data_IF_673268587856
#
_entry.id   IF_673268587856
#
_cell.length_a   1.000
_cell.length_b   1.000
_cell.length_c   1.000
_cell.angle_alpha   90.00
_cell.angle_beta   90.00
_cell.angle_gamma   90.00
#
_symmetry.space_group_name_H-M   'P 1'
#
loop_
_entity.id
_entity.type
_entity.pdbx_description
1 polymer ?
#
# COMPACT_ATOMS: atom_id res chain seq x y z
N UNK A 1 -35.75 -19.90 -4.66
CA UNK A 1 -36.22 -18.25 -4.57
C UNK A 1 -35.07 -17.10 -4.53
N UNK A 2 -33.55 -17.38 -4.33
CA UNK A 2 -32.51 -16.92 -4.64
C UNK A 2 -32.90 -16.08 -6.12
N UNK A 3 -33.28 -16.85 -7.32
CA UNK A 3 -33.08 -16.05 -8.65
C UNK A 3 -33.99 -15.35 -9.03
N UNK A 4 -35.39 -15.91 -8.34
CA UNK A 4 -36.47 -15.13 -8.81
C UNK A 4 -36.11 -13.82 -7.74
N UNK A 5 -35.98 -13.74 -6.85
CA UNK A 5 -35.73 -12.46 -6.39
C UNK A 5 -34.27 -11.53 -7.43
N UNK A 6 -33.44 -12.07 -7.80
CA UNK A 6 -32.27 -11.60 -8.60
C UNK A 6 -33.40 -10.91 -9.70
N UNK A 7 -33.76 -11.64 -10.29
CA UNK A 7 -34.41 -11.53 -11.76
C UNK A 7 -35.54 -10.23 -11.39
N UNK A 8 -36.45 -10.05 -10.37
CA UNK A 8 -37.06 -9.35 -10.01
C UNK A 8 -36.54 -8.07 -10.06
N UNK A 9 -35.22 -7.74 -8.92
CA UNK A 9 -34.44 -6.66 -8.47
C UNK A 9 -33.66 -5.98 -9.94
N UNK A 10 -33.26 -7.08 -10.53
CA UNK A 10 -32.56 -6.42 -12.09
C UNK A 10 -33.83 -5.95 -13.15
N UNK A 11 -35.10 -6.31 -13.18
CA UNK A 11 -35.95 -5.48 -14.06
C UNK A 11 -36.53 -4.26 -12.89
N UNK A 12 -35.83 -4.08 -12.38
CA UNK A 12 -36.08 -2.88 -11.82
C UNK A 12 -35.04 -1.62 -11.20
N UNK A 13 -33.61 -2.40 -12.27
CA UNK A 13 -32.61 -1.76 -12.11
C UNK A 13 -32.31 -2.00 -10.17
N UNK A 14 -31.96 -2.68 -9.09
CA UNK A 14 -31.83 -2.78 -8.03
C UNK A 14 -31.10 -3.66 -7.56
N UNK A 15 -30.35 -4.76 -8.79
CA UNK A 15 -29.85 -5.87 -8.56
C UNK A 15 -28.68 -5.41 -7.39
N UNK A 16 -27.92 -4.08 -7.82
CA UNK A 16 -26.73 -3.94 -7.21
C UNK A 16 -27.06 -3.57 -5.69
N UNK A 17 -28.22 -3.06 -5.25
CA UNK A 17 -28.18 -3.76 -3.63
C UNK A 17 -28.01 -4.88 -3.45
N UNK A 18 -27.84 -5.87 -3.96
CA UNK A 18 -27.56 -7.12 -3.49
C UNK A 18 -26.06 -7.15 -3.23
N UNK A 19 -24.76 -6.10 -4.16
CA UNK A 19 -23.38 -6.07 -3.72
C UNK A 19 -23.62 -5.86 -2.05
N UNK A 20 -24.09 -5.10 -1.79
CA UNK A 20 -24.34 -4.73 0.31
C UNK A 20 -24.62 -5.99 0.83
N UNK A 21 -25.55 -6.88 0.44
CA UNK A 21 -26.15 -8.14 1.42
C UNK A 21 -26.06 -9.35 0.69
N UNK A 22 -25.13 -9.51 -0.27
CA UNK A 22 -24.72 -10.84 -0.48
C UNK A 22 -23.80 -11.39 0.43
N UNK A 23 -23.60 -12.62 0.98
CA UNK A 23 -22.14 -12.79 1.45
C UNK A 23 -20.91 -12.99 0.69
N UNK A 24 -20.86 -13.18 -0.23
CA UNK A 24 -19.77 -13.48 -1.49
C UNK A 24 -19.97 -12.42 -2.15
N UNK A 25 -20.11 -11.07 -2.01
CA UNK A 25 -19.78 -9.76 -2.54
C UNK A 25 -18.46 -9.50 -2.59
N UNK A 26 -17.76 -9.00 -3.03
CA UNK A 26 -16.72 -8.50 -3.24
C UNK A 26 -16.60 -7.42 -2.20
N UNK A 27 -17.37 -6.49 -2.23
CA UNK A 27 -16.92 -5.37 -0.71
C UNK A 27 -17.18 -5.97 0.11
N UNK A 28 -17.80 -6.93 0.86
CA UNK A 28 -17.99 -8.11 1.64
C UNK A 28 -16.60 -9.01 2.08
N UNK A 29 -16.53 -9.68 1.27
CA UNK A 29 -15.22 -10.18 1.23
C UNK A 29 -13.90 -9.65 1.17
N UNK A 30 -13.93 -8.88 1.03
CA UNK A 30 -12.61 -7.66 1.04
C UNK A 30 -12.28 -6.83 2.40
N UNK A 31 -13.84 -6.96 3.05
CA UNK A 31 -13.71 -5.83 3.96
C UNK A 31 -13.95 -4.51 3.76
N UNK A 32 -14.53 -4.08 2.64
CA UNK A 32 -14.86 -2.98 2.38
C UNK A 32 -15.59 -2.22 3.07
N UNK A 33 -16.83 -3.12 3.78
CA UNK A 33 -17.80 -2.63 4.61
C UNK A 33 -17.24 -2.19 5.71
N UNK A 34 -17.03 -3.05 6.17
CA UNK A 34 -16.31 -3.20 7.29
C UNK A 34 -15.79 -2.25 7.78
N UNK A 35 -14.57 -1.50 7.07
CA UNK A 35 -13.43 -0.32 6.69
C UNK A 35 -14.22 0.82 6.86
N UNK A 36 -15.88 0.82 5.64
CA UNK A 36 -16.03 2.28 5.90
C UNK A 36 -17.34 2.59 7.13
N UNK A 37 -17.55 1.41 8.05
CA UNK A 37 -18.52 1.60 9.13
C UNK A 37 -17.44 2.08 10.05
N UNK A 38 -16.32 1.60 10.21
CA UNK A 38 -15.83 1.28 11.49
C UNK A 38 -14.29 2.63 11.29
N UNK A 39 -14.26 2.85 10.30
CA UNK A 39 -13.45 4.16 10.08
C UNK A 39 -11.66 3.97 10.30
N UNK A 40 -11.48 2.20 9.98
CA UNK A 40 -10.40 1.40 10.17
C UNK A 40 -9.79 1.13 8.77
N UNK A 41 -8.75 1.04 8.57
CA UNK A 41 -8.47 -0.22 6.94
C UNK A 41 -8.21 -1.52 7.13
N UNK A 42 -9.31 -1.83 7.14
CA UNK A 42 -9.04 -3.31 7.64
C UNK A 42 -10.01 -4.54 6.75
N UNK A 43 -9.70 -5.76 6.80
CA UNK A 43 -9.95 -7.04 6.07
C UNK A 43 -11.52 -7.35 6.53
N UNK A 44 -12.35 -8.52 5.77
CA UNK A 44 -13.65 -9.05 6.92
C UNK A 44 -13.33 -9.76 8.02
N UNK A 45 -11.68 -10.00 8.54
CA UNK A 45 -11.18 -10.26 9.64
C UNK A 45 -10.97 -9.61 11.27
N UNK A 46 -11.04 -8.35 10.63
CA UNK A 46 -10.62 -6.90 10.95
C UNK A 46 -9.02 -6.93 11.28
N UNK A 47 -8.78 -7.50 10.56
CA UNK A 47 -6.67 -7.46 10.48
C UNK A 47 -6.69 -5.90 9.63
N UNK A 48 -5.51 -5.67 10.02
CA UNK A 48 -5.44 -4.28 9.17
C UNK A 48 -4.29 -4.58 7.74
N UNK A 49 -5.24 -4.13 7.00
CA UNK A 49 -4.49 -4.23 5.82
C UNK A 49 -3.90 -3.02 4.76
N UNK A 50 -2.87 -2.70 3.82
CA UNK A 50 -2.74 -2.12 3.49
C UNK A 50 -3.74 -1.04 2.95
N UNK A 51 -3.80 0.47 2.90
CA UNK A 51 -4.64 1.61 2.38
C UNK A 51 -4.35 1.29 0.56
N UNK A 52 -4.09 0.43 -0.06
CA UNK A 52 -3.91 0.14 -1.25
C UNK A 52 -5.22 -0.16 -2.14
N UNK A 53 -4.84 -1.01 -3.36
CA UNK A 53 -5.97 -1.22 -4.20
C UNK A 53 -6.13 -2.75 -3.98
N UNK A 54 -7.13 -3.34 -3.53
CA UNK A 54 -7.24 -4.71 -3.31
C UNK A 54 -6.59 -5.87 -3.97
N UNK A 55 -6.61 -5.59 -5.28
CA UNK A 55 -5.70 -6.71 -6.22
C UNK A 55 -4.33 -6.69 -6.01
N UNK A 56 -3.70 -5.26 -6.10
CA UNK A 56 -2.40 -5.43 -5.32
C UNK A 56 -1.99 -5.75 -4.00
N UNK A 57 -2.96 -6.03 -3.40
CA UNK A 57 -2.76 -6.16 -1.30
C UNK A 57 -2.79 -7.47 -2.04
N UNK A 58 -3.67 -8.38 -2.70
CA UNK A 58 -3.57 -9.82 -3.00
C UNK A 58 -2.59 -10.28 -3.81
N UNK A 59 -2.01 -9.34 -4.70
CA UNK A 59 -1.19 -9.58 -5.87
C UNK A 59 0.28 -9.58 -4.69
N UNK A 60 0.39 -8.85 -3.93
CA UNK A 60 1.53 -8.70 -2.79
C UNK A 60 1.91 -9.96 -2.13
N UNK A 61 0.83 -10.13 -1.41
CA UNK A 61 0.62 -10.99 -0.17
C UNK A 61 1.53 -12.32 -0.72
N UNK A 62 0.51 -12.51 -1.88
CA UNK A 62 1.54 -13.93 -2.36
C UNK A 62 3.16 -14.16 -2.29
N UNK A 63 3.67 -13.03 -2.31
CA UNK A 63 5.08 -12.97 -2.76
C UNK A 63 6.05 -12.41 -1.54
N UNK A 64 5.47 -11.99 -0.79
CA UNK A 64 5.85 -10.96 0.79
C UNK A 64 6.32 -12.35 1.70
N UNK A 65 7.63 -12.60 2.28
CA UNK A 65 7.96 -13.44 2.99
C UNK A 65 9.30 -12.74 4.30
N UNK A 66 9.57 -13.68 5.22
CA UNK A 66 9.74 -13.29 6.49
C UNK A 66 11.78 -13.08 6.46
N UNK A 67 12.09 -12.66 5.03
CA UNK A 67 13.48 -12.27 4.34
C UNK A 67 13.61 -10.67 3.49
N UNK A 68 12.67 -10.59 3.79
CA UNK A 68 12.47 -9.05 3.24
C UNK A 68 12.58 -8.00 4.00
N UNK A 69 13.17 -7.10 3.99
CA UNK A 69 13.70 -5.51 4.15
C UNK A 69 12.68 -4.55 3.71
N UNK A 70 11.76 -3.54 4.06
CA UNK A 70 10.96 -2.88 4.06
C UNK A 70 11.32 -1.25 4.01
N UNK A 71 11.91 -0.47 3.75
CA UNK A 71 11.88 1.14 3.93
C UNK A 71 10.22 1.53 3.22
N UNK A 72 9.94 2.58 4.42
CA UNK A 72 8.69 3.24 4.04
C UNK A 72 8.57 4.98 4.47
N UNK A 73 8.07 5.65 3.28
CA UNK A 73 7.52 6.80 3.41
C UNK A 73 6.63 7.13 3.79
N UNK A 74 5.77 7.67 4.59
CA UNK A 74 4.95 8.06 4.83
C UNK A 74 4.06 6.51 5.68
N UNK A 75 3.37 6.57 7.32
CA UNK A 75 3.72 5.32 8.11
C UNK A 75 1.94 4.66 7.55
N UNK A 76 1.61 3.67 7.94
CA UNK A 76 0.65 3.32 8.15
C UNK A 76 0.11 1.94 8.33
N UNK A 77 -1.03 1.45 7.81
CA UNK A 77 -2.13 0.24 8.09
C UNK A 77 -1.04 -0.92 6.93
N UNK A 78 -0.45 -0.10 5.89
CA UNK A 78 0.84 -0.84 5.32
C UNK A 78 2.06 -0.87 6.29
N UNK A 79 2.40 -0.57 6.99
CA UNK A 79 3.52 -0.77 8.20
C UNK A 79 2.56 -1.48 9.02
N UNK A 80 1.95 -1.68 9.61
CA UNK A 80 0.96 -2.53 10.60
C UNK A 80 1.25 -3.74 9.93
N UNK A 81 0.51 -3.79 8.77
CA UNK A 81 0.33 -5.10 8.11
C UNK A 81 1.97 -5.92 7.63
N UNK A 82 2.80 -5.01 7.11
CA UNK A 82 3.78 -5.37 6.32
C UNK A 82 4.77 -6.02 7.99
N UNK A 83 4.84 -5.23 9.19
CA UNK A 83 5.47 -5.68 9.83
C UNK A 83 5.60 -7.36 10.93
N UNK A 84 4.05 -7.81 10.49
CA UNK A 84 3.90 -9.05 11.02
C UNK A 84 4.22 -10.12 9.59
N UNK A 85 4.57 -9.91 8.52
CA UNK A 85 5.25 -10.74 7.79
C UNK A 85 6.47 -10.51 6.87
N UNK A 86 7.30 -9.70 7.26
CA UNK A 86 8.32 -9.25 6.52
C UNK A 86 9.52 -9.62 7.69
N UNK A 87 10.78 -9.30 7.47
CA UNK A 87 11.79 -9.11 8.59
C UNK A 87 11.72 -8.04 9.30
N UNK A 88 11.84 -7.06 8.59
CA UNK A 88 11.72 -5.67 8.96
C UNK A 88 11.60 -4.73 8.64
N UNK A 89 10.04 -3.41 9.18
CA UNK A 89 10.31 -2.04 8.75
C UNK A 89 11.00 -1.28 8.92
N UNK A 90 11.40 -0.38 8.33
CA UNK A 90 11.75 1.03 9.56
C UNK A 90 11.00 2.12 7.57
N UNK A 91 9.76 2.59 8.81
CA UNK A 91 9.43 3.54 8.14
C UNK A 91 9.42 4.98 8.64
N UNK A 92 9.32 6.36 7.89
CA UNK A 92 9.40 7.71 8.17
C UNK A 92 7.82 8.15 7.94
N UNK A 93 7.76 9.13 9.46
CA UNK A 93 6.42 9.89 9.35
C UNK A 93 6.75 11.10 9.33
N UNK A 94 6.15 12.20 9.06
CA UNK A 94 6.44 13.90 9.59
C UNK A 94 5.07 13.89 9.99
N UNK A 95 3.73 13.25 10.32
CA UNK A 95 2.98 13.43 11.30
C UNK A 95 3.14 12.79 12.78
N UNK A 96 3.71 13.50 13.53
CA UNK A 96 4.15 13.60 14.64
C UNK A 96 2.42 12.12 15.65
N UNK A 97 1.28 13.12 15.49
CA UNK A 97 0.31 11.81 16.49
C UNK A 97 0.06 10.84 15.11
N UNK A 98 -0.03 10.81 14.21
CA UNK A 98 0.07 9.73 13.40
C UNK A 98 1.10 8.22 13.91
N UNK A 99 2.01 8.90 13.66
CA UNK A 99 3.07 7.93 13.74
C UNK A 99 3.42 7.34 15.22
N UNK A 100 3.16 8.03 16.18
CA UNK A 100 2.72 7.54 17.84
C UNK A 100 1.47 6.95 17.89
N UNK A 101 0.38 6.92 17.43
CA UNK A 101 -0.64 6.03 16.68
C UNK A 101 0.01 4.82 16.00
N UNK A 102 0.73 4.29 15.12
CA UNK A 102 0.84 3.49 14.08
C UNK A 102 1.91 2.68 15.05
N UNK A 103 2.64 3.41 15.65
CA UNK A 103 3.78 2.48 16.41
C UNK A 103 3.74 1.78 17.65
N UNK A 104 2.61 2.04 17.94
CA UNK A 104 2.17 1.10 19.33
C UNK A 104 0.95 -0.30 18.69
N UNK A 105 1.27 -0.31 17.18
CA UNK A 105 1.03 -1.79 17.06
C UNK A 105 1.45 -2.28 15.75
N UNK A 106 2.29 -2.11 15.25
CA UNK A 106 3.67 -3.16 14.56
C UNK A 106 4.14 -4.06 16.29
N UNK A 107 4.95 -4.91 15.21
CA UNK A 107 5.99 -5.88 15.10
C UNK A 107 7.32 -5.06 16.03
N UNK A 108 7.84 -6.14 17.14
CA UNK A 108 8.96 -5.58 17.51
C UNK A 108 10.23 -5.87 16.31
N UNK A 109 9.82 -6.48 15.45
CA UNK A 109 11.04 -5.80 14.34
C UNK A 109 11.06 -4.83 13.77
N UNK A 110 9.95 -4.14 13.74
CA UNK A 110 9.86 -2.91 13.05
C UNK A 110 10.18 -1.26 14.12
N UNK A 111 10.71 -0.35 13.34
CA UNK A 111 10.26 1.10 13.61
C UNK A 111 9.57 1.89 12.77
N UNK A 112 9.03 2.90 13.82
CA UNK A 112 8.44 4.51 12.91
C UNK A 112 9.69 5.34 13.38
N UNK A 113 9.89 6.13 12.49
CA UNK A 113 10.86 7.63 13.06
C UNK A 113 9.92 8.86 12.42
N UNK A 114 9.65 9.07 13.69
CA UNK A 114 9.08 10.38 13.38
C UNK A 114 10.16 11.52 12.99
N UNK A 115 10.06 12.62 11.90
CA UNK A 115 10.65 13.60 11.44
C UNK A 115 9.86 14.52 11.61
N UNK A 116 11.11 15.73 10.74
CA UNK A 116 10.09 17.07 10.74
C UNK A 116 9.43 17.03 9.15
N UNK A 117 10.19 16.47 8.31
CA UNK A 117 10.09 16.54 7.18
C UNK A 117 10.61 15.52 6.44
N UNK A 118 9.71 14.41 5.81
CA UNK A 118 10.01 13.63 4.78
C UNK A 118 10.89 13.70 3.52
N UNK A 119 10.83 15.19 3.11
CA UNK A 119 11.60 15.90 2.03
C UNK A 119 12.87 16.51 2.37
N UNK A 120 13.36 16.43 3.86
CA UNK A 120 14.47 16.92 4.40
C UNK A 120 15.28 15.15 4.93
N UNK A 121 15.88 15.26 3.48
CA UNK A 121 16.96 13.94 3.41
C UNK A 121 17.79 13.64 4.69
N UNK A 122 18.89 14.94 5.16
CA UNK A 122 19.74 15.01 6.14
C UNK A 122 18.99 14.65 7.49
N UNK A 123 17.83 14.91 7.11
CA UNK A 123 16.97 14.93 9.12
C UNK A 123 16.57 13.41 9.41
N UNK A 124 16.87 12.18 8.42
CA UNK A 124 16.54 10.76 8.66
C UNK A 124 17.51 9.64 8.21
N UNK A 125 18.53 10.84 6.94
CA UNK A 125 19.44 9.32 6.55
C UNK A 125 19.99 8.60 7.42
N UNK A 126 20.40 8.89 8.77
CA UNK A 126 21.09 8.36 9.43
C UNK A 126 20.75 7.45 10.41
N UNK A 127 19.39 7.17 10.26
CA UNK A 127 18.36 6.09 10.73
C UNK A 127 18.30 5.04 9.82
N UNK A 128 19.16 5.39 8.76
CA UNK A 128 18.68 4.01 7.19
C UNK A 128 19.65 3.46 7.27
N UNK A 129 20.09 1.90 8.07
CA UNK A 129 21.24 1.59 8.00
C UNK A 129 21.25 0.23 6.77
N UNK A 130 21.85 0.00 6.08
CA UNK A 130 22.09 -0.89 4.70
C UNK A 130 20.80 -0.82 3.64
N UNK A 131 20.95 -1.99 3.29
CA UNK A 131 19.73 -2.22 2.04
C UNK A 131 18.41 -2.86 2.34
N UNK A 132 17.36 -2.28 1.46
CA UNK A 132 16.25 -3.04 1.17
C UNK A 132 15.91 -3.59 0.43
N UNK A 133 15.17 -4.49 0.35
CA UNK A 133 14.02 -4.82 -0.35
C UNK A 133 13.18 -4.50 -1.28
N UNK A 134 12.45 -3.70 -0.81
CA UNK A 134 11.13 -3.06 -0.73
C UNK A 134 10.84 -1.50 -0.44
N UNK A 135 11.02 -0.23 -1.25
CA UNK A 135 10.80 0.86 -1.00
C UNK A 135 9.41 1.32 -1.46
N UNK A 136 8.23 1.78 0.05
CA UNK A 136 7.28 2.20 -0.43
C UNK A 136 7.46 3.95 -0.04
N UNK A 137 6.54 4.13 -0.90
CA UNK A 137 6.42 5.77 -1.25
C UNK A 137 5.25 6.31 -1.24
N UNK A 138 4.91 6.42 0.06
CA UNK A 138 3.03 7.15 0.26
C UNK A 138 3.03 8.27 1.05
N UNK A 139 4.18 9.03 1.27
CA UNK A 139 4.20 9.90 2.05
C UNK A 139 2.83 11.34 1.60
N UNK A 140 2.69 12.19 2.15
CA UNK A 140 2.45 13.52 1.35
C UNK A 140 3.75 14.21 1.09
N UNK A 141 3.07 15.09 0.21
CA UNK A 141 4.20 15.93 -0.20
C UNK A 141 5.05 15.78 -1.55
N UNK A 142 6.25 15.94 -1.89
CA UNK A 142 6.94 15.78 -2.93
C UNK A 142 7.58 14.17 -2.75
N UNK A 143 6.53 13.45 -4.19
CA UNK A 143 6.81 12.17 -3.39
C UNK A 143 8.13 11.95 -4.64
N UNK A 144 8.52 12.35 -5.57
CA UNK A 144 9.73 12.61 -6.53
C UNK A 144 11.03 12.70 -5.80
N UNK A 145 11.24 13.75 -4.98
CA UNK A 145 12.26 13.92 -4.42
C UNK A 145 12.08 12.77 -3.51
N UNK A 146 11.12 12.08 -3.00
CA UNK A 146 11.73 11.34 -1.57
C UNK A 146 12.61 10.16 -2.37
N UNK A 147 11.73 9.53 -3.60
CA UNK A 147 12.06 8.27 -4.14
C UNK A 147 13.49 8.49 -4.60
N UNK A 148 13.63 10.06 -5.44
CA UNK A 148 14.86 10.08 -5.81
C UNK A 148 15.92 10.25 -4.48
N UNK A 149 15.80 10.23 -3.92
CA UNK A 149 16.94 10.45 -2.69
C UNK A 149 17.16 8.77 -1.90
N UNK A 150 15.96 8.14 -2.32
CA UNK A 150 16.07 7.20 -1.10
C UNK A 150 16.56 5.84 -2.35
N UNK A 151 16.47 6.02 -3.58
CA UNK A 151 16.58 4.87 -4.13
C UNK A 151 17.95 3.98 -4.44
N UNK A 152 19.03 4.97 -3.31
CA UNK A 152 20.43 4.48 -3.23
C UNK A 152 20.27 3.33 -1.81
N UNK A 153 19.12 3.64 -1.29
CA UNK A 153 18.74 2.38 0.17
C UNK A 153 18.47 0.99 -1.10
N UNK A 154 17.66 0.95 -1.80
CA UNK A 154 17.77 -0.08 -2.34
C UNK A 154 18.55 -1.34 -2.95
N UNK A 155 17.90 -2.05 -2.75
CA UNK A 155 18.81 -3.46 -3.31
C UNK A 155 18.86 -3.46 -4.65
N UNK A 156 19.76 -3.86 -5.43
CA UNK A 156 19.59 -4.31 -6.84
C UNK A 156 18.56 -4.92 -7.40
N UNK A 157 18.09 -6.27 -6.67
CA UNK A 157 17.01 -7.00 -6.77
C UNK A 157 15.62 -6.43 -6.29
N UNK A 158 15.72 -5.26 -5.79
CA UNK A 158 14.80 -4.37 -4.78
C UNK A 158 14.12 -3.81 -6.08
N UNK A 159 12.51 -3.50 -5.18
CA UNK A 159 11.46 -3.17 -5.97
C UNK A 159 10.53 -1.78 -5.19
N UNK A 160 10.05 -0.67 -6.04
CA UNK A 160 9.37 -0.24 -5.46
C UNK A 160 8.14 0.62 -5.49
N UNK A 161 7.23 0.33 -4.41
CA UNK A 161 5.70 0.07 -4.53
C UNK A 161 5.33 1.68 -4.37
N UNK A 162 4.85 2.40 -5.03
CA UNK A 162 4.50 3.92 -4.94
C UNK A 162 2.74 3.98 -5.60
N UNK A 163 2.00 4.48 -3.73
CA UNK A 163 0.82 4.82 -3.97
C UNK A 163 0.14 5.67 -4.61
N UNK A 164 -1.24 6.07 -5.31
CA UNK A 164 -1.56 6.95 -5.80
C UNK A 164 -1.56 7.57 -6.81
N UNK A 165 -0.99 6.64 -7.65
CA UNK A 165 -0.08 6.99 -9.26
C UNK A 165 -1.17 7.01 -10.14
N UNK A 166 -2.36 6.87 -9.96
CA UNK A 166 -3.57 8.18 -10.87
C UNK A 166 -3.33 9.73 -10.63
N UNK A 167 -2.58 10.27 -10.06
CA UNK A 167 -2.43 11.82 -9.82
C UNK A 167 -1.87 12.53 -11.21
N UNK A 168 -1.43 13.67 -10.82
CA UNK A 168 -1.25 14.73 -12.33
C UNK A 168 0.22 14.31 -12.65
N UNK A 169 0.85 13.91 -11.77
CA UNK A 169 2.48 13.37 -11.61
C UNK A 169 2.95 12.00 -12.34
N UNK A 170 2.09 11.31 -12.44
CA UNK A 170 2.31 10.38 -13.16
C UNK A 170 2.79 10.11 -14.13
N UNK A 171 2.96 10.76 -15.02
CA UNK A 171 4.17 10.89 -16.51
C UNK A 171 5.49 11.31 -16.00
N UNK A 172 5.81 12.44 -14.76
CA UNK A 172 6.69 12.23 -13.96
C UNK A 172 7.61 11.35 -13.42
N UNK A 173 6.73 10.66 -12.82
CA UNK A 173 6.76 9.44 -11.81
C UNK A 173 7.06 8.53 -12.99
N UNK A 174 7.17 8.24 -13.51
CA UNK A 174 6.53 6.98 -14.97
C UNK A 174 8.18 7.50 -15.65
N UNK A 175 8.65 8.54 -15.75
CA UNK A 175 9.47 8.74 -16.78
C UNK A 175 10.62 8.47 -15.88
N UNK A 176 10.64 9.04 -14.69
CA UNK A 176 11.71 9.08 -13.65
C UNK A 176 12.11 7.45 -13.63
N UNK A 177 11.35 6.60 -13.00
CA UNK A 177 11.46 5.10 -12.95
C UNK A 177 11.86 4.28 -14.30
N UNK A 178 11.60 4.30 -15.45
CA UNK A 178 11.74 4.35 -16.42
C UNK A 178 13.22 4.43 -17.07
N UNK A 179 13.92 5.71 -16.49
CA UNK A 179 14.85 6.09 -17.02
C UNK A 179 16.23 5.57 -15.93
N UNK A 180 15.65 5.10 -14.69
CA UNK A 180 16.22 4.26 -13.36
C UNK A 180 16.14 2.85 -14.09
N UNK A 181 15.80 2.50 -15.19
CA UNK A 181 15.81 0.55 -15.99
C UNK A 181 14.69 -0.23 -14.69
N UNK A 182 14.03 1.13 -13.75
CA UNK A 182 12.49 -0.11 -13.39
C UNK A 182 11.60 -0.31 -14.80
N UNK A 183 11.12 -1.66 -14.81
CA UNK A 183 9.50 -2.11 -15.65
C UNK A 183 8.72 -1.74 -14.50
N UNK A 184 7.41 -1.17 -14.87
CA UNK A 184 5.96 -1.16 -13.90
C UNK A 184 5.11 -2.23 -13.90
N UNK A 185 4.28 -2.49 -13.44
CA UNK A 185 2.97 -3.20 -13.56
C UNK A 185 2.02 -2.35 -12.59
N UNK A 186 0.79 -1.82 -12.94
CA UNK A 186 -0.24 -0.31 -12.16
C UNK A 186 -1.36 -1.29 -12.09
N UNK A 187 -1.82 -1.26 -10.89
CA UNK A 187 -2.96 -1.44 -10.51
C UNK A 187 -4.35 -0.63 -10.01
N UNK A 188 -4.90 -0.55 -10.54
CA UNK A 188 -6.66 0.59 -10.53
C UNK A 188 -7.17 -0.57 -9.81
N UNK A 189 -8.01 -0.23 -9.30
CA UNK A 189 -9.42 -0.52 -8.04
C UNK A 189 -9.53 -0.18 -7.44
N UNK A 190 -10.30 -0.92 -6.52
CA UNK A 190 -10.97 -0.28 -5.26
C UNK A 190 -9.89 -0.39 -4.06
N UNK A 191 -10.45 0.74 -3.37
CA UNK A 191 -9.17 0.68 -1.86
C UNK A 191 -10.31 0.69 -0.94
N UNK A 192 -10.06 0.31 0.55
CA UNK A 192 -11.06 0.47 2.02
C UNK A 192 -11.22 1.94 1.98
N UNK A 193 -12.88 1.89 2.33
CA UNK A 193 -13.46 2.87 2.66
C UNK A 193 -13.81 4.27 1.61
N UNK A 194 -12.91 3.87 0.21
CA UNK A 194 -12.89 5.14 -0.54
C UNK A 194 -14.31 4.51 -1.83
N UNK A 195 -14.92 5.34 -2.08
CA UNK A 195 -15.72 4.75 -3.24
C UNK A 195 -15.47 5.25 -4.74
N UNK A 196 -14.21 5.57 -5.14
CA UNK A 196 -13.96 5.88 -5.95
C UNK A 196 -12.61 4.93 -6.07
N UNK A 197 -12.12 4.89 -7.55
CA UNK A 197 -10.91 3.89 -7.68
C UNK A 197 -9.66 4.78 -7.37
N UNK A 198 -8.68 4.05 -6.87
CA UNK A 198 -6.96 4.17 -7.15
C UNK A 198 -6.17 3.40 -7.83
N UNK A 199 -5.12 3.84 -7.65
CA UNK A 199 -3.85 3.13 -8.46
C UNK A 199 -2.78 3.05 -7.49
N UNK A 200 -2.55 2.15 -7.37
CA UNK A 200 -1.01 1.89 -6.96
C UNK A 200 -0.24 0.86 -8.01
N UNK A 201 1.54 0.99 -8.07
CA UNK A 201 1.97 0.85 -8.83
C UNK A 201 3.17 0.27 -8.25
N UNK A 202 3.65 -0.86 -9.13
CA UNK A 202 5.07 -1.88 -9.04
C UNK A 202 5.87 -1.59 -9.57
N UNK A 203 6.94 -1.09 -9.16
CA UNK A 203 8.16 -1.07 -10.19
C UNK A 203 9.08 -1.89 -9.70
N UNK A 204 9.54 -2.55 -10.63
CA UNK A 204 10.45 -3.75 -10.39
C UNK A 204 11.67 -3.77 -11.53
N UNK A 205 13.08 -4.72 -11.70
CA UNK A 205 14.13 -5.14 -12.13
C UNK A 205 13.67 -6.49 -12.81
N UNK A 206 14.43 -6.73 -13.45
CA UNK A 206 13.74 -8.25 -14.55
C UNK A 206 14.23 -9.55 -13.61
N UNK A 207 15.45 -9.43 -12.51
CA UNK A 207 15.27 -10.06 -11.69
C UNK A 207 15.37 -8.78 -10.23
N UNK A 208 14.11 -9.83 -9.67
CA UNK A 208 13.68 -8.85 -8.02
C UNK A 208 13.47 -9.81 -7.38
N UNK A 209 13.37 -9.12 -5.74
CA UNK A 209 13.00 -9.99 -4.69
C UNK A 209 11.58 -10.39 -4.53
N UNK A 210 10.55 -10.28 -5.67
CA UNK A 210 9.51 -10.60 -5.86
C UNK A 210 8.86 -11.90 -6.44
N UNK A 211 9.65 -11.97 -7.53
CA UNK A 211 9.95 -13.38 -8.12
C UNK A 211 8.95 -12.85 -9.63
N UNK A 212 9.17 -11.85 -9.77
CA UNK A 212 7.95 -11.38 -11.20
C UNK A 212 8.58 -10.92 -12.66
#
# INVERSE_FOLDING_TARGET
>A
MYNLIFNLLRKANLAFLLLAIHPRSALRTTGWFKSFRTKKVVDNNNMPIPWWTYSFIDFLKERLNNRLRVLEFGCGYSTIWLSFIVNEVVAFEDYPQWAKNIAGRISENSRIIGVKTITDFQDYTHHIKGKFDILIIDNLGNRIDCAMQNLTHLNSEGVVIWDNTDGPDWPNIKNLMVNKGFKEISFTGMVAQELNQSKTTLFYRTANCLNI
#
